data_IF_523210435382
#
_entry.id   IF_523210435382
#
_cell.length_a   1.000
_cell.length_b   1.000
_cell.length_c   1.000
_cell.angle_alpha   90.00
_cell.angle_beta   90.00
_cell.angle_gamma   90.00
#
_symmetry.space_group_name_H-M   'P 1'
#
loop_
_entity.id
_entity.type
_entity.pdbx_description
1 polymer ?
#
# COMPACT_ATOMS: atom_id res chain seq x y z
N UNK A 1 26.84 -11.63 11.12
CA UNK A 1 27.15 -11.07 9.76
C UNK A 1 25.23 -11.37 9.95
N UNK A 2 24.66 -10.45 8.81
CA UNK A 2 23.49 -11.02 8.73
C UNK A 2 23.74 -11.02 6.93
N UNK A 3 23.68 -12.02 6.61
CA UNK A 3 23.83 -12.55 4.68
C UNK A 3 22.72 -11.44 3.81
N UNK A 4 22.74 -10.95 3.08
CA UNK A 4 21.98 -10.01 2.07
C UNK A 4 20.92 -10.86 1.44
N UNK A 5 20.80 -12.19 1.93
CA UNK A 5 19.65 -13.26 1.28
C UNK A 5 18.47 -13.19 2.46
N UNK A 6 19.21 -13.19 3.98
CA UNK A 6 18.29 -13.01 4.88
C UNK A 6 17.67 -11.41 4.99
N UNK A 7 18.41 -10.66 4.04
CA UNK A 7 17.88 -9.08 4.52
C UNK A 7 16.70 -8.92 2.99
N UNK A 8 16.50 -9.48 2.25
CA UNK A 8 15.95 -9.99 0.84
C UNK A 8 14.18 -10.79 1.35
N UNK A 9 14.89 -11.56 2.40
CA UNK A 9 13.44 -12.72 2.65
C UNK A 9 12.54 -12.00 3.89
N UNK A 10 13.16 -11.15 4.70
CA UNK A 10 12.84 -10.58 5.67
C UNK A 10 12.00 -9.11 5.24
N UNK A 11 12.51 -8.40 3.92
CA UNK A 11 11.76 -7.24 3.93
C UNK A 11 10.61 -7.86 2.83
N UNK A 12 10.87 -9.12 2.12
CA UNK A 12 9.46 -9.90 1.29
C UNK A 12 8.80 -9.97 1.84
N UNK A 13 8.96 -10.81 2.68
CA UNK A 13 7.81 -11.20 4.11
C UNK A 13 6.97 -10.05 4.87
N UNK A 14 7.98 -9.31 5.13
CA UNK A 14 7.00 -8.30 5.81
C UNK A 14 6.35 -7.12 4.43
N UNK A 15 6.81 -6.35 3.66
CA UNK A 15 6.35 -6.37 2.30
C UNK A 15 5.09 -6.51 1.84
N UNK A 16 5.07 -8.12 1.40
CA UNK A 16 3.77 -8.74 1.02
C UNK A 16 2.49 -8.80 1.89
N UNK A 17 3.24 -9.15 2.84
CA UNK A 17 1.92 -8.87 4.07
C UNK A 17 1.14 -7.44 4.16
N UNK A 18 2.23 -6.23 4.35
CA UNK A 18 2.25 -5.10 4.43
C UNK A 18 1.22 -4.49 2.88
N UNK A 19 1.92 -4.84 1.87
CA UNK A 19 1.51 -5.00 0.59
C UNK A 19 -0.73 -5.71 0.59
N UNK A 20 -0.72 -6.70 1.00
CA UNK A 20 -1.26 -7.56 0.88
C UNK A 20 -3.21 -6.56 1.51
N UNK A 21 -2.82 -6.59 2.59
CA UNK A 21 -3.27 -6.28 4.14
C UNK A 21 -3.75 -4.26 3.95
N UNK A 22 -2.56 -3.64 3.37
CA UNK A 22 -2.84 -2.03 3.82
C UNK A 22 -3.80 -1.86 2.53
N UNK A 23 -3.74 -2.05 1.26
CA UNK A 23 -5.00 -2.26 0.35
C UNK A 23 -6.31 -2.25 0.96
N UNK A 24 -6.61 -3.66 1.39
CA UNK A 24 -7.66 -3.95 2.15
C UNK A 24 -8.15 -2.84 3.56
N UNK A 25 -7.22 -2.74 4.09
CA UNK A 25 -7.25 -1.20 5.60
C UNK A 25 -7.54 0.00 4.42
N UNK A 26 -6.85 0.25 3.33
CA UNK A 26 -7.55 1.62 3.09
C UNK A 26 -8.96 1.68 2.37
N UNK A 27 -9.08 0.50 1.88
CA UNK A 27 -10.65 0.39 1.22
C UNK A 27 -11.83 0.08 2.22
N UNK A 28 -11.40 -0.68 3.55
CA UNK A 28 -12.68 -0.44 4.31
C UNK A 28 -12.86 0.48 4.93
N UNK A 29 -11.33 1.48 5.09
CA UNK A 29 -11.64 2.57 5.95
C UNK A 29 -12.65 3.72 4.92
N UNK A 30 -11.90 3.39 3.48
CA UNK A 30 -12.92 4.42 3.17
C UNK A 30 -14.31 3.77 3.10
N UNK A 31 -14.83 2.95 2.84
CA UNK A 31 -16.37 2.57 3.12
C UNK A 31 -16.76 3.01 4.54
N UNK A 32 -16.23 2.59 5.37
CA UNK A 32 -16.49 2.94 6.75
C UNK A 32 -16.77 4.48 6.85
N UNK A 33 -16.06 5.35 6.01
CA UNK A 33 -16.17 6.63 6.18
C UNK A 33 -17.12 6.75 5.36
N UNK A 34 -17.34 6.76 3.95
CA UNK A 34 -18.25 6.85 3.53
C UNK A 34 -19.53 6.99 4.31
N UNK A 35 -19.57 5.18 4.81
CA UNK A 35 -21.39 5.37 5.09
C UNK A 35 -21.34 5.75 6.56
N UNK A 36 -20.34 6.46 7.07
CA UNK A 36 -20.49 7.56 8.14
C UNK A 36 -20.80 8.74 7.74
N UNK A 37 -19.85 9.45 6.66
CA UNK A 37 -20.86 10.73 6.48
C UNK A 37 -22.00 10.30 5.59
N UNK A 38 -23.04 9.35 5.11
CA UNK A 38 -24.05 9.28 4.40
C UNK A 38 -25.07 9.19 5.82
N UNK A 39 -24.32 8.60 6.86
CA UNK A 39 -25.48 8.89 7.87
C UNK A 39 -25.54 9.80 8.74
N UNK A 40 -24.28 10.56 8.46
CA UNK A 40 -24.47 12.12 9.33
C UNK A 40 -25.03 13.00 8.57
N UNK A 41 -24.89 12.88 7.14
CA UNK A 41 -25.57 13.90 5.98
C UNK A 41 -27.19 13.75 5.90
N UNK A 42 -27.47 12.14 6.14
CA UNK A 42 -28.80 11.83 5.57
C UNK A 42 -28.87 12.16 4.16
N UNK A 43 -27.81 12.03 3.61
CA UNK A 43 -28.15 11.81 2.09
C UNK A 43 -27.87 9.97 1.86
N UNK A 44 -28.68 9.80 0.75
CA UNK A 44 -29.05 8.29 0.55
C UNK A 44 -27.93 7.64 -0.12
N UNK A 45 -28.11 6.17 -0.01
CA UNK A 45 -26.63 6.00 -0.67
C UNK A 45 -26.26 5.86 -1.93
N UNK A 46 -24.78 7.04 -1.68
CA UNK A 46 -24.10 7.26 -2.87
C UNK A 46 -22.81 6.50 -3.29
N UNK A 47 -22.72 5.26 -2.20
CA UNK A 47 -21.56 4.24 -2.17
C UNK A 47 -21.18 3.82 -3.30
N UNK A 48 -21.90 4.12 -4.91
CA UNK A 48 -21.59 3.56 -5.95
C UNK A 48 -21.14 4.64 -6.70
N UNK A 49 -21.44 5.79 -6.77
CA UNK A 49 -21.16 6.66 -7.46
C UNK A 49 -19.64 7.36 -7.40
N UNK A 50 -19.77 7.78 -5.86
CA UNK A 50 -18.38 8.43 -5.61
C UNK A 50 -17.34 7.67 -4.86
N UNK A 51 -17.90 6.45 -4.48
CA UNK A 51 -16.77 5.77 -3.78
C UNK A 51 -15.70 4.99 -4.79
N UNK A 52 -16.65 4.18 -5.49
CA UNK A 52 -16.19 3.45 -6.41
C UNK A 52 -14.86 3.91 -6.96
N UNK A 53 -14.55 5.70 -8.23
CA UNK A 53 -14.13 6.08 -8.31
C UNK A 53 -12.46 6.82 -7.77
N UNK A 54 -13.20 6.69 -6.22
CA UNK A 54 -12.02 7.10 -5.48
C UNK A 54 -11.16 5.59 -5.13
N UNK A 55 -12.02 4.67 -4.65
CA UNK A 55 -11.49 2.91 -4.55
C UNK A 55 -10.33 2.87 -6.11
N UNK A 56 -10.38 3.25 -7.33
CA UNK A 56 -9.70 2.83 -7.92
C UNK A 56 -8.39 3.95 -7.71
N UNK A 57 -8.88 5.48 -7.33
CA UNK A 57 -7.62 6.20 -7.27
C UNK A 57 -6.67 6.12 -6.00
N UNK A 58 -7.18 4.99 -4.88
CA UNK A 58 -6.39 4.25 -3.90
C UNK A 58 -5.49 3.32 -3.93
N UNK A 59 -6.34 2.14 -5.00
CA UNK A 59 -5.72 1.25 -5.41
C UNK A 59 -4.70 1.39 -6.37
N UNK A 60 -4.66 2.54 -7.16
CA UNK A 60 -3.77 2.81 -8.63
C UNK A 60 -2.46 3.83 -7.70
N UNK A 61 -2.48 4.76 -6.79
CA UNK A 61 -2.00 5.21 -5.74
C UNK A 61 -0.85 3.96 -4.99
N UNK A 62 -1.92 3.09 -3.82
CA UNK A 62 -1.58 1.96 -3.33
C UNK A 62 -0.12 1.12 -4.22
N UNK A 63 -0.48 1.21 -5.86
CA UNK A 63 0.21 0.14 -6.17
C UNK A 63 1.74 0.80 -6.65
N UNK A 64 1.67 2.51 -6.98
CA UNK A 64 2.86 3.09 -7.51
C UNK A 64 4.05 3.41 -6.48
N UNK A 65 3.00 3.61 -4.98
CA UNK A 65 3.75 3.48 -3.81
C UNK A 65 4.45 2.34 -3.42
N UNK A 66 3.99 0.85 -3.49
CA UNK A 66 4.88 -0.49 -3.33
C UNK A 66 5.72 -0.17 -4.97
N UNK A 67 5.66 0.24 -5.95
CA UNK A 67 6.96 0.26 -6.74
C UNK A 67 7.94 0.89 -6.42
N UNK A 68 7.51 1.80 -6.03
CA UNK A 68 8.66 3.04 -5.51
C UNK A 68 9.20 2.61 -4.04
N UNK A 69 8.74 1.85 -3.00
CA UNK A 69 9.41 1.59 -1.96
C UNK A 69 10.22 -0.07 -2.34
N UNK A 70 10.03 -0.68 -3.10
CA UNK A 70 10.85 -1.76 -3.95
C UNK A 70 11.60 -1.42 -5.13
N UNK A 71 11.58 -0.39 -5.59
CA UNK A 71 12.87 0.31 -6.09
C UNK A 71 13.60 0.99 -5.37
N UNK A 72 13.46 1.88 -4.20
CA UNK A 72 14.42 2.20 -3.65
C UNK A 72 15.30 1.35 -2.59
N UNK A 73 14.31 -0.17 -2.30
CA UNK A 73 15.76 -1.17 -1.99
C UNK A 73 15.96 -1.42 -2.83
N UNK A 74 15.98 -1.64 -3.78
CA UNK A 74 17.04 -2.19 -4.99
C UNK A 74 18.12 -1.27 -4.94
N UNK A 75 17.43 -0.41 -5.15
CA UNK A 75 18.89 1.06 -4.89
C UNK A 75 19.76 1.07 -3.79
N UNK A 76 19.10 0.67 -2.92
CA UNK A 76 20.12 0.51 -1.87
C UNK A 76 21.12 -0.38 -1.93
N UNK A 77 19.97 -1.78 -2.05
CA UNK A 77 20.85 -2.83 -2.13
C UNK A 77 22.28 -3.05 -3.25
N UNK A 78 22.09 -1.85 -4.22
CA UNK A 78 22.87 -1.77 -5.48
C UNK A 78 24.05 -1.59 -5.21
N UNK A 79 23.64 -0.23 -4.12
CA UNK A 79 24.48 0.68 -3.61
C UNK A 79 25.55 -0.23 -2.53
N UNK A 80 25.11 -0.56 -1.38
CA UNK A 80 25.80 -1.09 -0.75
C UNK A 80 26.68 -2.36 -1.26
N UNK A 81 26.13 -3.41 -2.23
CA UNK A 81 26.86 -4.31 -2.86
C UNK A 81 28.21 -3.57 -4.11
N UNK A 82 27.60 -1.86 -4.09
CA UNK A 82 28.96 -1.24 -5.14
C UNK A 82 30.07 -1.11 -3.80
N UNK A 83 29.91 -0.39 -2.79
CA UNK A 83 30.75 -0.28 -1.39
C UNK A 83 31.75 -1.31 -0.80
N UNK A 84 31.09 -2.42 -0.96
CA UNK A 84 31.51 -3.69 -0.43
C UNK A 84 33.08 -4.06 -1.66
N UNK A 85 32.73 -3.91 -2.63
CA UNK A 85 33.70 -4.28 -3.72
C UNK A 85 34.94 -3.25 -3.69
#
# INVERSE_FOLDING_TARGET
MEEPQDLESRFTEVFQSVFLWGVGALELTLVLYTLYMEFVTGTGPSLLSTVLPLSVVIAVAWAVLAVLITLVFLGIKNRLRRTKR
#
